data_IF_087066378689
#
_entry.id   IF_087066378689
#
_cell.length_a   1.000
_cell.length_b   1.000
_cell.length_c   1.000
_cell.angle_alpha   90.00
_cell.angle_beta   90.00
_cell.angle_gamma   90.00
#
_symmetry.space_group_name_H-M   'P 1'
#
loop_
_entity.id
_entity.type
_entity.pdbx_description
1 polymer ?
#
# COMPACT_ATOMS: atom_id res chain seq x y z
N UNK A 1 -8.59 12.76 14.84
CA UNK A 1 -7.55 12.39 15.36
C UNK A 1 -6.81 11.46 14.29
N UNK A 2 -5.50 11.67 13.20
CA UNK A 2 -5.34 10.50 12.48
C UNK A 2 -4.19 9.67 13.03
N UNK A 3 -4.11 8.69 12.92
CA UNK A 3 -3.11 7.48 13.77
C UNK A 3 -1.67 7.86 13.62
N UNK A 4 -1.76 8.85 12.41
CA UNK A 4 -0.35 9.42 12.05
C UNK A 4 0.04 10.64 13.13
N UNK A 5 -1.23 11.06 13.54
CA UNK A 5 -0.40 12.14 14.65
C UNK A 5 -0.07 11.73 16.14
N UNK A 6 -1.10 10.39 16.20
CA UNK A 6 -0.40 10.28 17.62
C UNK A 6 0.55 9.39 17.19
N UNK A 7 1.44 8.51 16.01
CA UNK A 7 2.56 8.58 16.36
C UNK A 7 4.06 9.65 16.40
N UNK A 8 3.69 10.70 15.74
CA UNK A 8 4.39 11.52 15.57
C UNK A 8 4.52 11.99 17.48
N UNK A 9 3.51 12.44 18.13
CA UNK A 9 3.36 12.54 18.86
C UNK A 9 3.47 11.68 20.12
N UNK A 10 3.60 10.41 19.98
CA UNK A 10 4.42 8.97 20.91
C UNK A 10 5.89 9.43 20.46
N UNK A 11 6.49 9.43 19.67
CA UNK A 11 8.05 9.94 18.96
C UNK A 11 8.81 11.04 19.86
N UNK A 12 7.98 12.63 19.93
CA UNK A 12 8.38 13.33 20.64
C UNK A 12 8.59 13.08 22.15
N UNK A 13 7.21 12.44 22.62
CA UNK A 13 7.06 12.59 23.76
C UNK A 13 8.48 11.53 24.16
N UNK A 14 8.63 10.38 23.65
CA UNK A 14 9.94 9.26 24.23
C UNK A 14 11.32 10.54 23.76
N UNK A 15 11.37 11.04 22.96
CA UNK A 15 12.42 12.00 23.44
C UNK A 15 12.60 12.95 24.34
N UNK A 16 11.67 13.51 24.68
CA UNK A 16 11.74 14.70 25.44
C UNK A 16 11.94 13.96 26.99
N UNK A 17 11.44 12.38 27.03
CA UNK A 17 11.17 11.38 28.39
C UNK A 17 12.94 11.19 28.16
N UNK A 18 13.99 10.39 27.18
CA UNK A 18 14.54 10.54 27.14
C UNK A 18 15.71 11.68 27.69
N UNK A 19 15.39 12.43 26.97
CA UNK A 19 16.24 14.30 27.54
C UNK A 19 16.42 14.02 28.97
N UNK A 20 14.80 14.16 29.63
CA UNK A 20 14.82 14.62 31.21
C UNK A 20 15.13 13.78 31.73
N UNK A 21 15.91 12.54 31.33
CA UNK A 21 16.52 11.57 32.15
C UNK A 21 17.96 11.64 32.04
N UNK A 22 18.63 12.23 31.08
CA UNK A 22 20.50 11.93 30.42
C UNK A 22 20.94 12.65 31.47
N UNK A 23 21.93 11.50 32.13
CA UNK A 23 23.31 12.42 32.41
C UNK A 23 24.03 12.89 31.19
N UNK A 24 23.92 12.25 29.77
CA UNK A 24 24.75 12.58 28.98
C UNK A 24 23.82 12.36 27.69
N UNK A 25 22.92 13.53 27.19
CA UNK A 25 21.49 14.16 26.48
C UNK A 25 22.68 13.66 24.92
N UNK A 26 23.54 14.20 24.96
CA UNK A 26 23.89 13.76 23.67
C UNK A 26 24.36 12.60 22.76
N UNK A 27 24.98 11.56 23.94
CA UNK A 27 25.05 10.48 23.66
C UNK A 27 23.99 9.63 23.48
N UNK A 28 22.73 9.91 24.12
CA UNK A 28 21.52 9.33 23.76
C UNK A 28 20.74 9.54 23.05
N UNK A 29 21.17 10.70 22.20
CA UNK A 29 20.66 11.27 20.95
C UNK A 29 21.34 10.28 19.72
N UNK A 30 22.75 10.43 20.29
CA UNK A 30 23.53 9.77 18.89
C UNK A 30 22.85 8.28 19.01
N UNK A 31 22.59 7.62 20.00
CA UNK A 31 21.96 6.43 20.09
C UNK A 31 21.09 6.32 19.47
N UNK A 32 20.11 6.92 20.09
CA UNK A 32 18.53 6.91 19.11
C UNK A 32 18.30 7.11 17.98
N UNK A 33 19.24 8.21 17.41
CA UNK A 33 19.57 8.30 16.01
C UNK A 33 19.80 6.86 15.33
N UNK A 34 21.15 6.48 15.61
CA UNK A 34 21.31 4.63 15.16
C UNK A 34 20.23 3.97 15.37
N UNK A 35 19.34 4.20 16.21
CA UNK A 35 18.40 3.09 16.32
C UNK A 35 16.83 3.20 15.08
N UNK A 36 16.81 4.68 15.25
CA UNK A 36 15.81 5.29 13.86
C UNK A 36 16.43 5.11 12.71
N UNK A 37 17.83 5.28 12.49
CA UNK A 37 18.27 4.66 11.04
C UNK A 37 18.49 3.23 10.71
N UNK A 38 18.58 2.36 11.51
CA UNK A 38 17.94 1.20 11.67
C UNK A 38 16.57 0.87 11.18
N UNK A 39 15.84 1.25 12.25
CA UNK A 39 13.93 1.35 11.78
C UNK A 39 13.91 1.44 10.67
N UNK A 40 14.55 2.87 10.05
CA UNK A 40 14.26 3.13 8.47
C UNK A 40 14.95 2.77 7.45
N UNK A 41 16.03 1.60 7.58
CA UNK A 41 16.32 0.68 6.81
C UNK A 41 15.35 -0.43 6.52
N UNK A 42 14.71 -0.74 8.24
CA UNK A 42 13.82 -2.45 7.74
C UNK A 42 12.33 -1.46 7.18
N UNK A 43 11.90 -0.57 7.17
CA UNK A 43 10.91 -0.07 7.17
C UNK A 43 10.38 0.35 5.80
N UNK A 44 12.11 1.20 5.08
CA UNK A 44 12.17 0.64 3.58
C UNK A 44 11.83 -0.30 2.39
N UNK A 45 12.59 -1.38 3.27
CA UNK A 45 12.63 -2.92 2.75
C UNK A 45 11.02 -3.32 2.84
N UNK A 46 10.13 -3.11 3.98
CA UNK A 46 8.81 -3.63 3.77
C UNK A 46 7.76 -2.63 2.60
N UNK A 47 8.32 -1.18 2.77
CA UNK A 47 7.29 -0.20 2.43
C UNK A 47 7.63 -0.88 0.65
N UNK A 48 8.79 -0.50 0.11
CA UNK A 48 9.29 -1.53 -1.04
C UNK A 48 8.34 -3.34 -1.32
N UNK A 49 8.34 -3.98 -0.19
CA UNK A 49 7.14 -4.93 -0.56
C UNK A 49 5.78 -4.85 -0.57
N UNK A 50 5.75 -4.02 0.17
CA UNK A 50 4.26 -3.97 0.42
C UNK A 50 3.62 -3.10 -1.64
N UNK A 51 4.45 -2.06 -1.91
CA UNK A 51 4.34 -1.58 -2.80
C UNK A 51 4.78 -2.58 -4.49
N UNK A 52 5.55 -3.21 -4.06
CA UNK A 52 5.46 -4.15 -5.12
C UNK A 52 4.27 -5.47 -5.10
N UNK A 53 3.24 -5.37 -3.90
CA UNK A 53 2.23 -6.22 -4.00
C UNK A 53 1.07 -5.08 -4.47
N UNK A 54 0.79 -3.69 -3.81
CA UNK A 54 -0.19 -3.05 -4.83
C UNK A 54 -0.07 -3.33 -5.99
N UNK A 55 1.29 -2.85 -6.68
CA UNK A 55 1.52 -3.27 -7.80
C UNK A 55 0.95 -4.17 -8.70
N UNK A 56 1.21 -5.57 -7.77
CA UNK A 56 0.97 -7.11 -8.63
C UNK A 56 -0.59 -7.01 -8.18
N UNK A 57 -1.51 -6.88 -7.37
CA UNK A 57 -3.04 -6.86 -6.95
C UNK A 57 -3.53 -5.92 -7.87
N UNK A 58 -2.99 -4.87 -8.59
CA UNK A 58 -3.21 -3.75 -9.66
C UNK A 58 -3.32 -4.31 -10.90
N UNK A 59 -2.55 -4.96 -11.07
CA UNK A 59 -2.45 -5.87 -12.35
C UNK A 59 -3.34 -6.83 -12.60
N UNK A 60 -3.87 -7.74 -11.73
CA UNK A 60 -4.71 -8.70 -11.99
C UNK A 60 -6.12 -8.19 -11.88
N UNK A 61 -6.08 -7.01 -11.38
CA UNK A 61 -7.38 -6.29 -11.29
C UNK A 61 -7.71 -5.38 -12.82
N UNK A 62 -6.69 -5.12 -13.22
CA UNK A 62 -6.42 -4.77 -14.73
C UNK A 62 -6.94 -5.57 -15.39
N UNK A 63 -6.09 -6.59 -15.53
CA UNK A 63 -6.65 -7.96 -16.87
C UNK A 63 -7.78 -8.41 -16.38
N UNK A 64 -8.03 -8.53 -15.09
CA UNK A 64 -9.71 -9.04 -15.20
C UNK A 64 -10.72 -7.97 -15.72
N UNK A 65 -10.28 -6.96 -15.69
CA UNK A 65 -10.82 -5.48 -16.16
C UNK A 65 -10.82 -5.87 -17.85
N UNK A 66 -10.30 -6.08 -18.59
CA UNK A 66 -9.76 -6.14 -20.01
C UNK A 66 -10.12 -7.37 -20.34
N UNK A 67 -10.41 -8.81 -19.39
CA UNK A 67 -10.75 -9.75 -20.32
C UNK A 67 -12.40 -10.13 -19.93
N UNK A 68 -13.22 -9.15 -18.96
CA UNK A 68 -14.28 -8.81 -19.07
C UNK A 68 -15.04 -7.99 -19.83
N UNK A 69 -14.07 -6.98 -21.02
CA UNK A 69 -14.32 -6.45 -21.57
C UNK A 69 -14.27 -7.15 -23.41
N UNK A 70 -13.49 -7.77 -23.29
CA UNK A 70 -13.10 -8.80 -24.25
C UNK A 70 -14.55 -9.98 -23.88
N UNK A 71 -14.73 -10.10 -23.38
CA UNK A 71 -16.02 -11.18 -23.42
C UNK A 71 -17.43 -10.43 -23.65
N UNK A 72 -17.37 -9.18 -23.63
CA UNK A 72 -18.14 -8.07 -24.08
C UNK A 72 -18.44 -8.03 -25.38
N UNK A 73 -17.17 -7.54 -26.12
CA UNK A 73 -16.68 -7.79 -27.13
C UNK A 73 -17.38 -9.16 -28.04
N UNK A 74 -16.93 -10.06 -27.84
CA UNK A 74 -17.47 -11.27 -28.32
C UNK A 74 -18.60 -11.73 -28.61
N UNK A 75 -19.32 -11.10 -27.05
CA UNK A 75 -20.77 -10.97 -27.37
C UNK A 75 -21.63 -10.31 -28.18
N UNK A 76 -21.15 -9.62 -28.50
CA UNK A 76 -21.78 -8.69 -28.89
C UNK A 76 -21.41 -8.51 -30.56
N UNK A 77 -20.22 -9.36 -30.94
CA UNK A 77 -19.91 -9.79 -32.40
C UNK A 77 -20.68 -11.62 -32.50
N UNK A 78 -20.85 -11.93 -31.88
CA UNK A 78 -21.93 -13.27 -31.78
C UNK A 78 -23.22 -12.84 -32.05
N UNK A 79 -23.69 -12.11 -31.22
CA UNK A 79 -25.03 -11.32 -31.49
C UNK A 79 -25.36 -10.76 -33.27
N UNK A 80 -24.30 -9.86 -34.04
CA UNK A 80 -24.34 -9.79 -34.82
C UNK A 80 -24.66 -10.41 -36.14
N UNK A 81 -24.33 -11.67 -35.59
CA UNK A 81 -23.76 -13.07 -36.66
C UNK A 81 -25.05 -13.87 -36.18
N UNK A 82 -25.98 -13.52 -35.20
CA UNK A 82 -26.93 -14.50 -34.85
C UNK A 82 -26.52 -15.59 -34.51
N UNK A 83 -25.70 -15.96 -33.28
CA UNK A 83 -24.86 -16.58 -33.24
C UNK A 83 -25.00 -16.59 -31.39
N UNK A 84 -26.49 -16.38 -31.13
CA UNK A 84 -27.39 -16.55 -29.63
C UNK A 84 -26.72 -17.60 -28.24
N UNK A 85 -26.53 -18.90 -28.94
CA UNK A 85 -25.67 -19.89 -28.14
C UNK A 85 -24.48 -19.16 -27.55
N UNK A 86 -23.53 -18.75 -28.09
CA UNK A 86 -22.09 -17.96 -28.05
C UNK A 86 -22.18 -16.87 -27.20
N UNK A 87 -23.18 -15.99 -27.99
CA UNK A 87 -23.33 -14.68 -27.09
C UNK A 87 -23.46 -14.93 -25.55
N UNK A 88 -24.69 -16.01 -25.76
CA UNK A 88 -25.04 -16.50 -23.83
C UNK A 88 -23.38 -17.04 -23.02
N UNK A 89 -23.04 -17.86 -24.04
CA UNK A 89 -21.58 -18.02 -23.18
C UNK A 89 -20.56 -17.56 -22.98
N UNK A 90 -20.31 -16.43 -23.91
CA UNK A 90 -19.50 -15.43 -23.69
C UNK A 90 -19.93 -14.15 -22.08
N UNK A 91 -21.39 -13.97 -22.29
CA UNK A 91 -22.47 -13.33 -20.90
C UNK A 91 -22.14 -14.50 -19.64
N UNK A 92 -22.15 -15.76 -19.73
CA UNK A 92 -21.88 -16.17 -18.65
C UNK A 92 -20.43 -16.11 -17.99
N UNK A 93 -19.55 -16.08 -19.47
CA UNK A 93 -18.11 -16.00 -18.92
C UNK A 93 -17.86 -15.02 -17.76
N UNK A 94 -18.80 -13.84 -18.81
CA UNK A 94 -18.07 -12.34 -17.76
C UNK A 94 -18.90 -11.88 -16.35
N UNK A 95 -20.34 -12.77 -16.11
CA UNK A 95 -20.30 -12.66 -15.45
C UNK A 95 -19.64 -13.51 -13.81
N UNK A 96 -19.10 -14.56 -14.24
CA UNK A 96 -18.22 -15.23 -13.31
C UNK A 96 -16.84 -14.27 -12.83
N UNK A 97 -15.96 -13.56 -14.31
CA UNK A 97 -15.53 -12.64 -14.07
C UNK A 97 -15.34 -11.49 -12.93
N UNK A 98 -16.67 -11.21 -13.35
CA UNK A 98 -17.15 -9.80 -12.17
C UNK A 98 -17.02 -10.25 -10.88
N UNK A 99 -17.69 -11.94 -10.15
CA UNK A 99 -17.26 -12.46 -8.97
C UNK A 99 -15.91 -12.06 -8.59
N UNK A 100 -15.05 -12.49 -9.65
CA UNK A 100 -13.42 -12.79 -9.52
C UNK A 100 -12.94 -11.05 -9.01
N UNK A 101 -13.77 -9.79 -10.38
CA UNK A 101 -13.50 -8.75 -10.18
C UNK A 101 -13.51 -8.41 -8.61
N UNK A 102 -14.98 -8.36 -8.20
CA UNK A 102 -14.72 -8.18 -6.17
C UNK A 102 -13.56 -8.32 -5.51
N UNK A 103 -13.24 -9.89 -5.71
CA UNK A 103 -11.91 -9.95 -5.37
C UNK A 103 -10.67 -9.38 -5.34
N UNK A 104 -10.46 -8.95 -6.35
CA UNK A 104 -9.30 -8.60 -6.92
C UNK A 104 -9.22 -6.99 -6.21
N UNK A 105 -10.39 -6.58 -6.64
CA UNK A 105 -10.46 -5.32 -5.95
C UNK A 105 -10.92 -4.71 -4.38
N UNK A 106 -10.84 -6.18 -3.57
CA UNK A 106 -10.59 -6.12 -1.91
C UNK A 106 -9.29 -6.36 -1.96
N UNK A 107 -8.59 -7.15 -2.86
CA UNK A 107 -6.84 -7.49 -2.82
C UNK A 107 -6.28 -5.93 -2.79
N UNK A 108 -6.89 -5.22 -4.12
CA UNK A 108 -6.28 -4.38 -4.20
C UNK A 108 -6.06 -2.93 -3.32
N UNK A 109 -7.32 -2.70 -2.96
CA UNK A 109 -7.90 -1.93 -1.74
C UNK A 109 -7.00 -1.93 -0.40
N UNK A 110 -6.96 -3.36 -0.14
CA UNK A 110 -5.76 -3.71 1.15
C UNK A 110 -4.57 -3.47 0.90
N UNK A 111 -3.79 -4.10 -0.58
CA UNK A 111 -2.83 -3.60 -0.57
C UNK A 111 -3.01 -2.35 -1.12
N UNK A 112 -3.42 -1.54 -1.40
CA UNK A 112 -2.91 0.28 -1.56
C UNK A 112 -2.85 0.97 -0.22
N UNK A 113 -4.50 0.69 -0.06
CA UNK A 113 -3.73 1.46 2.09
C UNK A 113 -2.65 0.85 3.00
N UNK A 114 -2.14 -0.36 3.17
CA UNK A 114 -1.18 -1.17 3.89
C UNK A 114 0.15 0.14 3.02
N UNK A 115 0.10 0.03 1.42
CA UNK A 115 1.46 1.14 1.00
C UNK A 115 0.79 2.66 1.37
N UNK A 116 0.07 2.89 1.16
CA UNK A 116 0.05 4.53 1.52
C UNK A 116 0.49 4.57 2.92
N UNK A 117 0.16 3.61 3.84
CA UNK A 117 0.16 3.80 5.49
C UNK A 117 2.17 3.67 5.49
N UNK A 118 2.54 2.88 4.85
CA UNK A 118 4.11 2.63 5.06
C UNK A 118 4.57 3.47 4.73
N UNK A 119 4.27 3.84 3.07
CA UNK A 119 4.95 5.15 2.32
C UNK A 119 5.08 6.67 3.85
N UNK A 120 3.74 6.97 4.39
CA UNK A 120 3.61 8.04 5.16
C UNK A 120 4.18 7.78 6.34
N UNK A 121 4.72 6.66 6.73
CA UNK A 121 5.32 6.45 7.95
C UNK A 121 6.79 6.48 7.22
N UNK A 122 7.60 6.07 6.40
CA UNK A 122 8.88 6.24 5.99
C UNK A 122 9.19 7.87 6.03
N UNK A 123 8.03 8.25 5.20
CA UNK A 123 8.23 9.79 5.60
C UNK A 123 8.13 10.68 6.46
N UNK A 124 7.64 9.99 7.46
CA UNK A 124 7.93 11.03 8.79
C UNK A 124 8.97 10.51 9.78
N UNK A 125 9.35 9.17 9.60
CA UNK A 125 10.76 9.33 10.41
C UNK A 125 11.93 9.71 9.53
N UNK A 126 11.58 9.85 8.47
CA UNK A 126 12.85 10.32 7.71
C UNK A 126 12.92 12.01 7.86
N UNK A 127 11.95 13.06 8.23
CA UNK A 127 11.66 14.04 8.50
C UNK A 127 12.34 14.32 10.29
N UNK A 128 11.16 13.17 10.97
CA UNK A 128 12.14 12.74 12.39
C UNK A 128 13.87 12.88 12.49
N UNK A 129 14.57 11.80 11.72
CA UNK A 129 15.73 11.85 11.43
C UNK A 129 16.58 13.03 11.10
N UNK A 130 16.01 13.40 10.14
CA UNK A 130 16.54 14.81 9.60
C UNK A 130 16.56 16.16 10.82
N UNK A 131 15.47 16.17 11.57
CA UNK A 131 15.33 16.94 12.68
C UNK A 131 16.41 17.30 13.58
N UNK A 132 16.15 15.82 14.36
CA UNK A 132 17.46 15.18 15.15
C UNK A 132 19.02 15.25 14.95
N UNK A 133 19.03 15.17 13.65
CA UNK A 133 20.68 15.51 12.88
C UNK A 133 21.31 16.88 12.78
N UNK A 134 19.78 17.88 12.58
CA UNK A 134 20.34 19.25 12.47
C UNK A 134 20.50 19.99 13.79
N UNK A 135 19.81 19.68 14.99
CA UNK A 135 20.13 19.68 16.09
C UNK A 135 20.77 18.87 17.04
#
# INVERSE_FOLDING_TARGET
MSILSKFTDIMERKINSLLDKAEDPEKIIKQYLKELNSDLGKIKAETAAVMAEEQRTQRALNECRDDMEKMERYRLKALETGNERDARRFLEKKASLAVELSQFEVSYQLASSKAQQMKQMHDKLTVEINQLAAD
#
